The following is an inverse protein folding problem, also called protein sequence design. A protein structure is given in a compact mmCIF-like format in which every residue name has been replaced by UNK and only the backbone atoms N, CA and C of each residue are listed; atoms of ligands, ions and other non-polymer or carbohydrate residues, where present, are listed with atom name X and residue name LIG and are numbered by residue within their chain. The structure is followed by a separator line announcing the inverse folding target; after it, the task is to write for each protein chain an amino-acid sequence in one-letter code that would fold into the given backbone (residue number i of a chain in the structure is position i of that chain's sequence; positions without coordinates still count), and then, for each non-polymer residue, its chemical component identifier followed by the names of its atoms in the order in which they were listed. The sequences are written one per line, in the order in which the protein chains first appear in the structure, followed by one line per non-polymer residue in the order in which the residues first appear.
data_IF_776876504376
#
_entry.id   IF_776876504376
#
_cell.length_a   1.000
_cell.length_b   1.000
_cell.length_c   1.000
_cell.angle_alpha   90.00
_cell.angle_beta   90.00
_cell.angle_gamma   90.00
#
_symmetry.space_group_name_H-M   'P 1'
#
loop_
_entity.id
_entity.type
_entity.pdbx_description
1 polymer ?
#
# COMPACT_ATOMS: atom_id res chain seq x y z
N UNK A 1 -21.07 -11.17 -17.67
CA UNK A 1 -21.36 -11.24 -16.01
C UNK A 1 -21.74 -9.64 -15.45
N UNK A 2 -22.25 -9.66 -14.35
CA UNK A 2 -22.70 -8.62 -13.76
C UNK A 2 -22.20 -7.90 -13.32
N UNK A 3 -22.19 -6.32 -13.11
CA UNK A 3 -21.04 -5.42 -12.31
C UNK A 3 -21.32 -5.97 -10.54
N UNK A 4 -19.82 -5.75 -10.17
CA UNK A 4 -19.83 -6.06 -9.01
C UNK A 4 -19.07 -5.03 -8.30
N UNK A 5 -19.13 -4.66 -6.96
CA UNK A 5 -18.86 -3.49 -6.38
C UNK A 5 -18.51 -3.93 -5.06
N UNK A 6 -17.28 -3.73 -4.45
CA UNK A 6 -17.50 -3.82 -2.66
C UNK A 6 -16.64 -2.45 -2.27
N UNK A 7 -16.96 -2.05 -1.26
CA UNK A 7 -16.59 -1.34 -0.22
C UNK A 7 -16.19 -1.85 1.36
N UNK A 8 -15.21 -0.84 1.56
CA UNK A 8 -14.50 -0.77 3.33
C UNK A 8 -15.75 -0.55 3.82
N UNK A 9 -16.43 -1.27 4.63
CA UNK A 9 -17.68 -0.31 5.62
C UNK A 9 -16.90 0.66 6.40
N UNK A 10 -15.78 0.55 7.06
CA UNK A 10 -15.68 2.02 7.80
C UNK A 10 -14.73 3.09 7.05
N UNK A 11 -14.34 3.03 5.88
CA UNK A 11 -13.41 3.74 4.99
C UNK A 11 -14.24 4.48 3.57
N UNK A 12 -15.61 3.66 3.69
CA UNK A 12 -16.74 3.89 2.87
C UNK A 12 -17.80 4.82 3.48
N UNK A 13 -17.49 5.31 4.86
CA UNK A 13 -18.69 5.74 6.01
C UNK A 13 -18.94 7.08 4.90
N UNK A 14 -18.82 7.62 4.40
CA UNK A 14 -19.17 9.03 3.43
C UNK A 14 -19.65 8.22 2.26
N UNK A 15 -19.85 7.44 1.87
CA UNK A 15 -20.99 6.68 0.77
C UNK A 15 -22.26 6.89 1.02
N UNK A 16 -23.31 7.43 0.63
CA UNK A 16 -24.64 7.74 0.93
C UNK A 16 -25.11 6.70 1.05
N UNK A 17 -26.52 6.24 1.63
CA UNK A 17 -27.68 5.04 0.93
C UNK A 17 -28.21 5.77 -0.22
N UNK A 18 -28.21 6.83 -0.45
CA UNK A 18 -28.85 7.04 -1.86
C UNK A 18 -28.15 6.76 -3.37
N UNK A 19 -26.57 6.91 -3.36
CA UNK A 19 -25.55 6.64 -3.70
C UNK A 19 -25.61 5.01 -4.43
N UNK A 20 -25.38 4.19 -2.89
CA UNK A 20 -25.58 3.00 -2.87
C UNK A 20 -27.29 2.32 -3.65
N UNK A 21 -28.00 3.11 -3.39
CA UNK A 21 -29.94 2.78 -4.26
C UNK A 21 -29.09 3.15 -5.56
N UNK A 22 -28.76 4.15 -6.22
CA UNK A 22 -28.13 4.06 -7.19
C UNK A 22 -27.54 3.23 -8.32
N UNK A 23 -26.79 3.42 -7.84
CA UNK A 23 -25.64 1.78 -7.99
C UNK A 23 -26.55 0.74 -8.32
N UNK A 24 -26.99 0.10 -7.76
CA UNK A 24 -28.01 -1.22 -7.37
C UNK A 24 -29.12 -0.85 -8.46
N UNK A 25 -29.88 0.04 -8.92
CA UNK A 25 -30.93 0.35 -9.27
C UNK A 25 -30.37 0.48 -11.05
N UNK A 26 -29.01 0.73 -11.30
CA UNK A 26 -28.08 0.65 -12.67
C UNK A 26 -27.70 -0.90 -12.53
N UNK A 27 -27.80 -1.74 -11.91
CA UNK A 27 -27.55 -3.31 -12.16
C UNK A 27 -26.22 -3.97 -11.43
N UNK A 28 -25.49 -2.71 -10.83
CA UNK A 28 -24.47 -2.84 -10.02
C UNK A 28 -24.64 -3.83 -8.76
N UNK A 29 -24.34 -5.22 -8.22
CA UNK A 29 -24.26 -5.66 -7.55
C UNK A 29 -23.38 -5.04 -6.18
N UNK A 30 -23.96 -4.74 -5.26
CA UNK A 30 -22.98 -4.17 -4.13
C UNK A 30 -23.53 -4.72 -2.55
N UNK A 31 -21.31 -4.93 -2.36
CA UNK A 31 -21.58 -5.22 -0.77
C UNK A 31 -20.56 -4.86 0.02
N UNK A 32 -20.32 -4.48 1.20
CA UNK A 32 -19.82 -3.86 1.95
C UNK A 32 -18.46 -5.19 2.60
N UNK A 33 -17.34 -4.89 2.78
CA UNK A 33 -16.22 -5.65 3.55
C UNK A 33 -15.96 -5.27 4.63
N UNK A 34 -15.70 -6.28 5.46
CA UNK A 34 -16.22 -6.12 7.47
C UNK A 34 -16.61 -5.38 7.86
N UNK A 35 -18.13 -5.84 7.21
CA UNK A 35 -19.14 -5.09 8.26
C UNK A 35 -19.03 -5.60 9.70
N UNK A 36 -19.56 -4.92 11.12
CA UNK A 36 -18.98 -4.75 12.72
C UNK A 36 -20.30 -5.61 12.88
N UNK A 37 -19.81 -6.82 13.48
CA UNK A 37 -19.94 -8.04 13.99
C UNK A 37 -19.75 -8.36 15.34
N UNK A 38 -21.58 -8.39 16.53
CA UNK A 38 -20.63 -9.19 17.93
C UNK A 38 -20.29 -10.66 17.72
N UNK A 39 -19.48 -11.28 18.93
CA UNK A 39 -19.05 -10.08 19.95
C UNK A 39 -17.96 -9.53 19.57
N UNK A 40 -16.89 -9.69 18.64
CA UNK A 40 -16.07 -8.85 18.36
C UNK A 40 -16.04 -7.91 17.92
N UNK A 41 -16.47 -7.30 18.22
CA UNK A 41 -16.75 -5.74 17.80
C UNK A 41 -15.71 -4.33 17.25
N UNK A 42 -15.01 -4.72 18.77
CA UNK A 42 -14.14 -4.15 18.56
C UNK A 42 -12.69 -4.54 17.24
N UNK A 43 -12.74 -5.45 17.63
CA UNK A 43 -11.69 -5.85 16.41
C UNK A 43 -12.42 -5.73 14.80
N UNK A 44 -13.77 -6.45 14.68
CA UNK A 44 -14.10 -6.25 13.57
C UNK A 44 -14.28 -4.49 12.99
N UNK A 45 -14.37 -3.76 13.56
CA UNK A 45 -13.83 -2.23 13.15
C UNK A 45 -12.52 -2.27 12.95
N UNK A 46 -11.63 -2.40 13.39
CA UNK A 46 -10.24 -2.18 13.29
C UNK A 46 -10.08 -2.88 12.07
N UNK A 47 -10.50 -3.96 11.71
CA UNK A 47 -10.12 -4.52 10.64
C UNK A 47 -10.76 -3.73 8.84
N UNK A 48 -9.89 -3.51 7.96
CA UNK A 48 -10.14 -2.91 6.68
C UNK A 48 -9.81 -3.96 5.91
N UNK A 49 -10.61 -3.87 4.89
CA UNK A 49 -10.32 -3.97 3.38
C UNK A 49 -9.77 -3.19 2.59
N UNK A 50 -8.34 -3.51 2.33
CA UNK A 50 -7.21 -1.78 2.20
C UNK A 50 -6.89 -2.83 0.65
N UNK A 51 -7.31 -3.54 0.16
CA UNK A 51 -7.08 -3.99 -1.75
C UNK A 51 -8.26 -2.86 -2.14
N UNK A 52 -7.36 -2.39 -3.38
CA UNK A 52 -8.22 -1.86 -4.45
C UNK A 52 -7.86 -3.19 -5.24
N UNK A 53 -8.48 -3.60 -5.95
CA UNK A 53 -8.72 -4.66 -7.30
C UNK A 53 -9.44 -3.97 -8.28
N UNK A 54 -9.27 -3.61 -9.44
CA UNK A 54 -10.27 -3.82 -10.31
C UNK A 54 -10.16 -4.80 -11.50
N UNK A 55 -11.29 -5.23 -12.06
CA UNK A 55 -11.08 -6.46 -12.88
C UNK A 55 -11.77 -6.53 -14.21
N UNK A 56 -11.81 -6.18 -15.17
CA UNK A 56 -12.90 -5.82 -16.55
C UNK A 56 -12.99 -7.20 -17.23
N UNK A 57 -14.03 -7.44 -17.65
CA UNK A 57 -14.29 -9.01 -18.44
C UNK A 57 -13.47 -9.37 -18.14
N UNK A 58 -12.73 -9.85 -16.92
CA UNK A 58 -11.92 -11.22 -16.60
C UNK A 58 -10.29 -11.06 -17.67
N UNK A 59 -10.47 -9.58 -18.28
CA UNK A 59 -9.08 -9.61 -19.07
C UNK A 59 -8.00 -8.62 -19.17
N UNK A 60 -8.65 -7.54 -18.12
CA UNK A 60 -7.85 -6.69 -18.09
C UNK A 60 -7.96 -6.82 -16.10
N UNK A 61 -6.70 -6.34 -15.23
CA UNK A 61 -6.62 -6.09 -13.47
C UNK A 61 -6.11 -4.41 -13.44
N UNK A 62 -6.49 -4.34 -12.78
CA UNK A 62 -5.66 -3.14 -12.11
C UNK A 62 -5.72 -3.24 -10.61
N UNK A 63 -4.39 -3.36 -9.49
CA UNK A 63 -3.93 -3.25 -8.96
C UNK A 63 -3.36 -1.77 -8.35
N UNK A 64 -3.09 -1.44 -7.16
CA UNK A 64 -2.01 -0.65 -6.49
C UNK A 64 -2.70 0.67 -5.67
N UNK A 65 -2.36 1.68 -5.52
CA UNK A 65 -2.53 2.31 -4.68
C UNK A 65 -4.00 3.64 -4.45
N UNK A 66 -4.62 3.79 -5.54
CA UNK A 66 -5.08 4.66 -6.01
C UNK A 66 -6.53 3.91 -5.21
N UNK A 67 -7.21 4.66 -4.86
CA UNK A 67 -9.02 4.97 -4.40
C UNK A 67 -9.62 5.45 -5.16
N UNK A 68 -10.95 5.64 -5.65
CA UNK A 68 -11.52 6.01 -6.12
C UNK A 68 -12.51 7.48 -5.27
N UNK A 69 -11.39 8.87 -6.12
CA UNK A 69 -11.41 9.83 -5.75
C UNK A 69 -11.06 10.92 -6.09
N UNK A 70 -11.38 12.41 -5.92
CA UNK A 70 -11.23 13.49 -6.92
C UNK A 70 -9.38 13.90 -6.84
N UNK A 71 -9.17 13.61 -5.43
CA UNK A 71 -7.33 13.73 -5.78
C UNK A 71 -6.64 12.42 -6.47
N UNK A 72 -7.17 11.77 -6.97
CA UNK A 72 -6.22 10.67 -7.68
C UNK A 72 -6.30 10.87 -9.55
N UNK A 73 -7.43 12.09 -9.59
CA UNK A 73 -7.64 12.83 -11.32
C UNK A 73 -7.10 14.37 -10.66
N UNK A 74 -6.47 14.87 -9.60
CA UNK A 74 -5.91 15.81 -9.60
C UNK A 74 -6.97 17.11 -9.33
N UNK A 75 -8.17 17.01 -9.14
CA UNK A 75 -9.28 17.66 -8.73
C UNK A 75 -9.40 17.33 -7.30
N UNK A 76 -8.50 17.18 -6.62
CA UNK A 76 -9.05 17.34 -4.89
C UNK A 76 -8.65 18.74 -4.27
N UNK A 77 -9.02 18.96 -3.56
CA UNK A 77 -9.62 20.28 -3.11
C UNK A 77 -7.94 20.70 -1.68
N UNK A 78 -7.17 19.73 -1.39
CA UNK A 78 -6.27 19.89 -0.50
C UNK A 78 -5.20 18.50 -1.24
N UNK A 79 -4.18 18.56 -0.49
CA UNK A 79 -2.95 17.79 -0.67
C UNK A 79 -2.55 17.07 -2.21
N UNK A 80 -2.70 17.83 -3.23
CA UNK A 80 -3.28 17.88 -4.55
C UNK A 80 -1.14 18.22 -5.47
N UNK A 81 -1.00 17.47 -6.31
CA UNK A 81 -1.22 16.39 -6.84
C UNK A 81 -0.97 15.11 -5.98
N UNK A 82 -1.95 13.73 -5.82
CA UNK A 82 -1.64 12.81 -5.44
C UNK A 82 -0.41 11.99 -6.18
N UNK A 83 0.37 11.22 -5.86
CA UNK A 83 1.25 10.63 -6.49
C UNK A 83 1.66 9.57 -6.25
N UNK A 84 1.13 8.38 -6.79
CA UNK A 84 1.09 7.10 -6.45
C UNK A 84 1.12 6.36 -7.77
N UNK A 85 1.05 4.79 -7.07
CA UNK A 85 1.54 3.81 -8.51
C UNK A 85 0.38 3.02 -8.76
N UNK A 86 -0.17 2.64 -10.06
CA UNK A 86 -1.19 1.61 -9.99
C UNK A 86 -0.54 0.92 -11.45
N UNK A 87 -0.85 -0.57 -11.07
CA UNK A 87 -0.38 -1.47 -12.01
C UNK A 87 -1.54 -1.85 -13.30
N UNK A 88 -1.44 -1.76 -14.39
CA UNK A 88 -2.42 -2.49 -15.08
C UNK A 88 -1.75 -3.66 -15.86
N UNK A 89 -2.60 -5.05 -15.50
CA UNK A 89 -2.26 -6.34 -15.61
C UNK A 89 -2.96 -7.12 -16.84
N UNK A 90 -2.78 -7.65 -17.94
CA UNK A 90 -3.31 -8.46 -18.90
C UNK A 90 -2.31 -9.67 -19.30
N UNK A 91 -3.62 -10.74 -19.40
CA UNK A 91 -3.02 -11.42 -19.87
C UNK A 91 -3.12 -12.52 -18.72
N UNK A 92 -2.50 -13.72 -18.54
CA UNK A 92 -3.01 -14.77 -17.50
C UNK A 92 -2.48 -14.16 -15.78
N UNK A 93 -1.86 -13.36 -15.47
CA UNK A 93 -2.01 -12.79 -14.16
C UNK A 93 -3.24 -11.89 -14.08
N UNK A 94 -4.24 -11.91 -14.85
CA UNK A 94 -5.57 -10.92 -14.54
C UNK A 94 -6.41 -12.33 -13.97
N UNK A 95 -6.10 -13.63 -13.45
CA UNK A 95 -6.92 -14.44 -13.32
C UNK A 95 -6.65 -14.46 -11.61
N UNK A 96 -5.26 -13.83 -11.02
CA UNK A 96 -5.20 -13.89 -9.87
C UNK A 96 -5.79 -12.33 -9.11
N UNK A 97 -6.11 -11.33 -9.66
CA UNK A 97 -6.97 -10.55 -9.23
C UNK A 97 -8.44 -10.57 -9.43
N UNK A 98 -8.51 -11.74 -10.04
CA UNK A 98 -10.03 -12.32 -10.26
C UNK A 98 -10.31 -13.57 -8.90
N UNK A 99 -9.64 -13.95 -9.01
CA UNK A 99 -10.08 -15.25 -8.04
C UNK A 99 -9.55 -14.54 -6.41
N UNK A 100 -8.81 -13.45 -6.45
CA UNK A 100 -8.68 -12.59 -4.91
C UNK A 100 -10.44 -12.06 -4.89
N UNK A 101 -10.34 -10.91 -5.76
CA UNK A 101 -11.57 -10.10 -6.13
C UNK A 101 -13.21 -11.08 -5.37
N UNK A 102 -12.83 -12.10 -6.21
CA UNK A 102 -14.33 -13.33 -5.94
C UNK A 102 -14.58 -13.99 -5.10
N UNK A 103 -13.05 -14.92 -4.40
CA UNK A 103 -13.18 -14.90 -2.63
C UNK A 103 -13.63 -14.08 -1.83
N UNK A 104 -13.28 -12.66 -1.85
CA UNK A 104 -13.17 -11.39 -0.97
C UNK A 104 -14.93 -11.07 -0.94
N UNK A 105 -14.96 -11.58 -2.34
CA UNK A 105 -16.95 -11.52 -2.96
C UNK A 105 -17.67 -12.58 -1.72
N UNK A 106 -17.35 -13.73 -1.89
CA UNK A 106 -17.54 -14.74 -0.85
C UNK A 106 -17.32 -14.40 0.64
N UNK A 107 -16.85 -13.93 0.53
CA UNK A 107 -16.43 -13.88 2.31
C UNK A 107 -17.62 -12.92 2.70
N UNK A 108 -18.16 -12.04 1.66
CA UNK A 108 -18.74 -10.88 2.26
C UNK A 108 -20.41 -10.87 2.27
N UNK A 109 -20.39 -11.80 0.90
CA UNK A 109 -21.66 -12.29 0.53
C UNK A 109 -22.55 -13.38 0.17
N UNK A 110 -21.31 -14.50 1.14
CA UNK A 110 -21.87 -16.27 0.61
C UNK A 110 -22.24 -16.67 -0.75
N UNK A 111 -21.63 -15.77 -1.70
CA UNK A 111 -22.11 -16.17 -3.26
C UNK A 111 -20.55 -16.67 -3.73
N UNK A 112 -20.49 -17.89 -4.59
CA UNK A 112 -19.75 -18.58 -4.62
C UNK A 112 -19.01 -18.59 -6.27
N UNK A 113 -18.32 -17.32 -7.00
CA UNK A 113 -18.54 -17.55 -8.54
C UNK A 113 -17.28 -18.15 -9.00
N UNK A 114 -15.72 -18.47 -8.20
CA UNK A 114 -14.57 -18.94 -8.37
C UNK A 114 -14.78 -19.95 -9.46
N UNK A 115 -15.66 -20.85 -9.55
CA UNK A 115 -16.01 -21.87 -10.25
C UNK A 115 -16.68 -21.59 -11.35
N UNK A 116 -17.05 -20.16 -11.54
CA UNK A 116 -18.13 -19.45 -12.58
C UNK A 116 -17.87 -19.54 -14.34
N UNK A 117 -17.58 -20.16 -15.05
CA UNK A 117 -16.09 -19.61 -16.95
C UNK A 117 -16.37 -18.41 -17.01
N UNK A 118 -17.51 -18.07 -17.30
CA UNK A 118 -17.81 -16.42 -17.35
C UNK A 118 -17.29 -15.50 -17.05
N UNK A 119 -16.27 -15.71 -15.61
CA UNK A 119 -15.32 -15.07 -15.29
C UNK A 119 -14.05 -15.16 -15.67
N UNK A 120 -13.89 -15.66 -15.94
CA UNK A 120 -12.41 -16.76 -16.09
C UNK A 120 -12.34 -17.08 -17.77
N UNK A 121 -12.21 -16.09 -18.55
CA UNK A 121 -11.96 -16.15 -20.42
C UNK A 121 -10.57 -16.62 -20.32
N UNK A 122 -10.34 -17.37 -21.60
CA UNK A 122 -9.19 -18.07 -22.23
C UNK A 122 -8.05 -16.32 -22.27
N UNK A 123 -7.08 -16.48 -21.49
CA UNK A 123 -6.33 -15.57 -21.35
C UNK A 123 -4.92 -15.97 -22.27
N UNK A 124 -4.26 -15.10 -22.53
CA UNK A 124 -2.50 -15.17 -23.04
C UNK A 124 -1.43 -15.31 -21.84
N UNK A 125 -0.62 -16.16 -21.56
CA UNK A 125 0.59 -15.88 -21.66
C UNK A 125 1.05 -14.60 -21.39
N UNK A 126 1.56 -14.24 -20.42
CA UNK A 126 2.37 -13.02 -20.28
C UNK A 126 3.83 -13.21 -20.03
N UNK A 127 4.58 -12.14 -20.52
CA UNK A 127 6.12 -12.36 -20.74
C UNK A 127 6.90 -12.15 -19.80
N UNK A 128 5.97 -11.64 -18.43
CA UNK A 128 7.02 -11.12 -16.91
C UNK A 128 6.48 -12.29 -15.93
N UNK A 129 7.52 -12.35 -15.51
CA UNK A 129 7.64 -12.80 -14.23
C UNK A 129 6.77 -11.95 -12.63
N UNK A 130 5.99 -12.13 -12.14
CA UNK A 130 5.38 -11.71 -11.21
C UNK A 130 4.86 -12.51 -10.22
N UNK A 131 3.86 -12.28 -8.87
CA UNK A 131 4.06 -12.98 -7.80
C UNK A 131 2.82 -11.91 -7.34
N UNK A 132 1.85 -12.27 -7.33
CA UNK A 132 0.68 -11.93 -6.14
C UNK A 132 0.56 -12.50 -4.99
N UNK A 133 0.78 -11.44 -4.14
CA UNK A 133 0.94 -11.39 -2.36
C UNK A 133 -0.61 -10.91 -1.88
N UNK A 134 -1.23 -11.82 -0.92
CA UNK A 134 -2.23 -11.31 -0.94
C UNK A 134 -2.23 -12.03 1.01
N UNK A 135 -2.70 -10.66 1.93
CA UNK A 135 -2.01 -10.69 3.31
C UNK A 135 -3.60 -10.08 4.08
N UNK A 136 -3.92 -10.72 5.19
CA UNK A 136 -5.18 -10.55 5.54
C UNK A 136 -4.25 -10.25 7.01
N UNK A 137 -3.85 -9.36 7.43
CA UNK A 137 -3.08 -8.68 8.43
C UNK A 137 -2.27 -10.15 9.38
N UNK A 138 -1.49 -10.96 8.49
CA UNK A 138 -0.71 -11.57 8.79
C UNK A 138 0.23 -11.84 7.42
N UNK A 139 1.46 -12.60 7.44
CA UNK A 139 2.39 -12.88 6.34
C UNK A 139 3.04 -11.68 6.15
N UNK A 140 2.55 -9.97 5.50
CA UNK A 140 2.98 -9.25 5.33
C UNK A 140 4.34 -8.94 5.55
N UNK A 141 4.52 -8.89 6.75
CA UNK A 141 6.39 -9.19 7.53
C UNK A 141 6.77 -10.09 7.10
N UNK A 142 6.87 -10.82 7.16
CA UNK A 142 7.72 -12.11 6.45
C UNK A 142 7.92 -11.96 5.03
N UNK A 143 7.16 -11.70 4.30
CA UNK A 143 7.17 -11.34 2.90
C UNK A 143 8.39 -10.18 2.68
N UNK A 144 8.01 -8.85 3.31
CA UNK A 144 8.73 -7.98 3.44
C UNK A 144 10.28 -8.14 4.08
N UNK A 145 10.09 -8.62 5.00
CA UNK A 145 11.60 -9.35 5.55
C UNK A 145 12.65 -10.24 4.62
N UNK A 146 11.84 -11.19 3.91
CA UNK A 146 12.32 -12.05 3.01
C UNK A 146 12.68 -11.21 1.59
N UNK A 147 12.53 -10.27 0.98
CA UNK A 147 12.79 -9.40 -0.22
C UNK A 147 13.87 -8.81 0.27
N UNK A 148 13.98 -8.24 1.48
CA UNK A 148 15.11 -6.45 2.26
C UNK A 148 15.96 -7.63 2.40
N UNK A 149 16.16 -9.12 2.70
CA UNK A 149 17.06 -9.85 3.12
C UNK A 149 17.87 -10.43 1.27
N UNK A 150 17.03 -10.24 0.68
CA UNK A 150 17.78 -10.34 -1.03
C UNK A 150 18.56 -9.14 -1.23
N UNK A 151 18.35 -8.43 -1.37
CA UNK A 151 19.29 -6.84 -0.97
C UNK A 151 20.59 -6.98 -1.14
N UNK A 152 21.35 -6.66 -2.66
CA UNK A 152 23.29 -6.31 -2.06
C UNK A 152 23.64 -5.06 -2.69
N UNK A 153 22.84 -4.14 -3.23
CA UNK A 153 23.10 -2.88 -3.62
C UNK A 153 22.33 -1.76 -2.89
N UNK A 154 20.81 -2.08 -3.39
CA UNK A 154 19.98 -0.82 -2.63
C UNK A 154 18.35 -1.18 -2.84
N UNK A 155 17.68 -0.40 -2.02
CA UNK A 155 16.58 -0.57 -1.84
C UNK A 155 15.96 0.62 -1.42
N UNK A 156 14.93 0.65 -2.12
CA UNK A 156 14.13 2.12 -2.13
C UNK A 156 12.71 1.78 -1.73
N UNK A 157 12.46 2.46 -0.63
CA UNK A 157 10.52 2.08 -0.11
C UNK A 157 10.16 3.65 -0.32
N UNK A 158 9.18 3.70 -1.32
CA UNK A 158 7.72 4.78 -1.31
C UNK A 158 6.82 4.12 -0.72
N UNK A 159 6.13 4.99 0.57
CA UNK A 159 5.15 4.64 1.61
C UNK A 159 4.82 6.57 2.16
N UNK A 160 3.30 6.21 2.37
CA UNK A 160 3.04 7.41 2.63
C UNK A 160 3.23 7.24 3.81
N UNK A 161 3.56 5.99 4.67
CA UNK A 161 3.79 6.37 6.23
C UNK A 161 4.95 5.07 6.55
N UNK A 162 6.07 5.50 7.52
CA UNK A 162 6.98 4.95 7.67
C UNK A 162 7.03 4.82 9.26
N UNK A 163 6.49 3.77 9.54
CA UNK A 163 5.78 2.92 11.03
C UNK A 163 6.52 1.38 11.05
N UNK A 164 7.62 1.34 10.47
CA UNK A 164 7.47 -0.26 10.60
C UNK A 164 7.73 -0.84 11.83
N UNK A 165 7.25 -2.29 11.69
CA UNK A 165 7.65 -3.43 12.68
C UNK A 165 9.42 -3.23 13.50
N UNK A 166 8.98 -3.73 14.84
CA UNK A 166 10.92 -3.56 15.24
C UNK A 166 11.59 -4.90 13.85
N UNK A 167 11.01 -6.16 13.28
CA UNK A 167 11.92 -7.10 12.64
C UNK A 167 12.38 -5.90 11.46
N UNK A 168 11.09 -5.56 10.64
CA UNK A 168 11.15 -4.63 9.61
C UNK A 168 12.18 -3.62 9.79
N UNK A 169 12.37 -2.85 10.40
CA UNK A 169 13.35 -1.53 10.99
C UNK A 169 14.94 -2.86 11.13
N UNK A 170 14.68 -3.87 12.06
CA UNK A 170 16.56 -4.51 12.22
C UNK A 170 17.02 -5.02 10.96
N UNK A 171 15.76 -5.26 10.01
CA UNK A 171 16.67 -5.61 8.34
C UNK A 171 16.93 -5.02 7.34
N UNK A 172 16.28 -3.70 7.73
CA UNK A 172 17.00 -2.76 7.01
C UNK A 172 18.28 -1.66 7.69
N UNK A 173 18.54 -2.24 8.92
CA UNK A 173 19.78 -1.97 9.81
C UNK A 173 20.49 -2.74 9.34
N UNK A 174 20.12 -3.87 9.16
CA UNK A 174 21.22 -5.50 8.27
C UNK A 174 21.99 -4.98 7.87
N UNK A 175 20.64 -4.65 6.29
CA UNK A 175 21.06 -3.94 5.28
C UNK A 175 22.25 -3.07 4.95
N UNK A 176 22.10 -2.03 5.22
CA UNK A 176 22.54 -0.68 5.86
C UNK A 176 24.08 -1.35 6.54
N UNK A 177 24.15 -2.31 6.83
CA UNK A 177 25.76 -2.94 7.70
C UNK A 177 26.04 -3.62 6.89
N UNK A 178 25.24 -4.27 5.80
CA UNK A 178 26.25 -4.55 4.72
C UNK A 178 26.46 -4.06 3.34
N UNK A 179 26.46 -2.56 3.49
CA UNK A 179 26.72 -1.56 2.81
C UNK A 179 25.86 -1.38 1.54
N UNK A 180 24.58 -2.23 1.50
CA UNK A 180 23.56 -1.79 0.58
C UNK A 180 22.55 -0.29 1.09
N UNK A 181 22.28 0.31 0.11
CA UNK A 181 21.88 1.73 -0.31
C UNK A 181 20.53 1.38 0.21
N UNK A 182 19.93 2.74 1.08
CA UNK A 182 19.04 2.31 1.84
C UNK A 182 17.65 3.67 1.67
N UNK A 183 16.82 4.28 0.67
CA UNK A 183 16.59 5.13 0.36
C UNK A 183 14.80 5.03 0.69
N UNK A 184 14.38 6.13 1.85
CA UNK A 184 12.86 6.07 1.90
C UNK A 184 12.33 7.28 1.26
N UNK A 185 11.28 7.20 0.80
CA UNK A 185 10.78 8.24 0.30
C UNK A 185 9.43 8.11 1.00
N UNK A 186 8.99 9.54 1.59
CA UNK A 186 7.60 9.74 2.47
C UNK A 186 7.45 11.28 1.93
N UNK A 187 6.02 11.25 2.11
CA UNK A 187 5.32 13.01 2.27
C UNK A 187 6.05 13.73 2.94
N UNK A 188 6.55 15.10 2.43
CA UNK A 188 6.67 16.14 3.63
C UNK A 188 5.70 16.62 4.53
N UNK A 189 4.19 16.58 3.57
CA UNK A 189 3.18 17.33 4.36
C UNK A 189 2.33 15.71 4.57
N UNK A 190 1.67 16.05 5.84
CA UNK A 190 1.27 14.56 6.19
C UNK A 190 -0.28 15.20 5.73
N UNK A 191 -1.41 13.71 5.59
CA UNK A 191 -3.18 14.05 5.82
C UNK A 191 -3.57 13.58 7.32
N UNK A 192 -2.84 12.89 7.99
CA UNK A 192 -3.38 13.02 9.19
C UNK A 192 -2.53 13.64 10.35
N UNK A 193 -3.09 14.07 11.56
CA UNK A 193 -1.98 14.83 12.51
C UNK A 193 -1.12 13.36 13.31
N UNK A 194 -0.01 13.67 13.88
CA UNK A 194 0.91 12.77 14.50
C UNK A 194 1.48 11.54 13.62
N UNK A 195 0.83 11.47 12.00
CA UNK A 195 1.60 10.16 11.77
C UNK A 195 3.26 10.68 11.34
N UNK A 196 3.70 12.16 10.47
CA UNK A 196 4.84 12.21 11.01
C UNK A 196 5.75 11.96 12.07
N UNK A 197 5.26 12.35 13.07
CA UNK A 197 5.88 12.22 14.15
C UNK A 197 6.12 10.71 14.56
N UNK A 198 5.11 9.94 14.33
CA UNK A 198 5.21 8.47 14.25
C UNK A 198 6.25 8.19 13.99
N UNK A 199 6.74 8.73 12.76
CA UNK A 199 7.83 7.77 11.89
C UNK A 199 9.31 8.69 11.97
N UNK A 200 9.22 9.63 13.06
CA UNK A 200 11.10 10.21 13.24
C UNK A 200 11.51 9.10 14.25
N UNK A 201 10.99 8.61 15.05
CA UNK A 201 11.95 8.07 15.86
C UNK A 201 12.74 6.53 15.35
N UNK A 202 11.89 6.35 14.06
CA UNK A 202 12.79 5.25 12.81
C UNK A 202 13.83 5.71 12.07
N UNK A 203 13.39 7.40 11.73
CA UNK A 203 14.04 7.92 11.13
C UNK A 203 15.35 8.31 11.48
N UNK A 204 15.23 8.68 12.86
CA UNK A 204 16.87 9.19 13.40
C UNK A 204 18.06 8.18 13.93
N UNK A 205 17.11 6.62 13.93
CA UNK A 205 17.72 5.68 13.51
C UNK A 205 18.52 4.89 12.28
N UNK A 206 17.87 5.23 11.22
CA UNK A 206 18.09 4.84 10.22
C UNK A 206 19.06 5.80 9.37
N UNK A 207 18.52 7.14 9.75
CA UNK A 207 19.31 8.41 8.55
C UNK A 207 21.05 8.54 9.87
N UNK A 208 20.98 8.41 11.20
CA UNK A 208 22.22 7.65 12.20
C UNK A 208 23.13 6.86 11.44
N UNK A 209 22.55 5.36 10.61
CA UNK A 209 23.47 4.49 10.57
C UNK A 209 23.39 4.44 8.77
N UNK A 210 22.93 5.49 8.14
CA UNK A 210 23.45 5.91 6.44
C UNK A 210 22.24 5.56 5.62
N UNK A 211 21.44 5.95 5.75
CA UNK A 211 20.14 5.76 5.11
C UNK A 211 19.76 7.11 4.69
N UNK A 212 19.19 7.21 3.22
CA UNK A 212 18.30 8.63 3.30
C UNK A 212 17.63 8.70 3.04
N UNK A 213 16.26 9.72 4.33
CA UNK A 213 14.87 10.13 4.33
C UNK A 213 14.97 11.41 3.02
N UNK A 214 13.74 11.10 2.06
CA UNK A 214 13.59 11.99 1.22
C UNK A 214 11.94 12.32 1.48
N UNK A 215 11.88 13.64 1.76
CA UNK A 215 10.39 14.14 2.00
C UNK A 215 9.94 14.90 0.54
N UNK A 216 8.86 14.16 0.12
CA UNK A 216 8.49 14.43 -1.56
C UNK A 216 7.88 16.05 -1.10
N UNK A 217 7.63 16.75 -1.93
CA UNK A 217 7.36 18.11 -1.90
C UNK A 217 6.42 18.25 -3.00
N UNK A 218 6.22 17.87 -4.27
CA UNK A 218 5.19 18.30 -4.77
C UNK A 218 3.60 17.80 -4.85
N UNK A 219 3.05 17.53 -3.79
CA UNK A 219 2.01 17.36 -3.23
C UNK A 219 1.48 16.06 -2.27
N UNK A 220 0.73 15.25 -2.14
CA UNK A 220 1.12 14.27 -1.11
C UNK A 220 1.04 12.84 -1.68
N UNK A 221 2.42 12.32 -1.16
CA UNK A 221 3.29 11.25 -1.16
C UNK A 221 2.59 9.81 -0.99
N UNK A 222 1.59 8.74 -1.61
CA UNK A 222 0.92 8.27 -1.40
C UNK A 222 1.27 6.53 -2.07
N UNK A 223 2.45 6.55 -2.68
CA UNK A 223 3.38 5.78 -3.34
C UNK A 223 2.76 4.43 -2.33
N UNK A 224 3.39 3.21 -2.32
CA UNK A 224 3.61 1.49 -1.96
C UNK A 224 4.19 1.14 -2.86
N UNK A 225 5.25 1.29 -2.68
CA UNK A 225 6.45 0.90 -4.02
C UNK A 225 7.62 0.13 -3.14
N UNK A 226 7.97 -0.68 -3.43
CA UNK A 226 9.48 -1.01 -2.81
C UNK A 226 10.32 -2.04 -3.92
N UNK A 227 11.14 -1.19 -4.04
CA UNK A 227 12.78 -2.00 -5.06
C UNK A 227 13.73 -2.21 -4.83
N UNK A 228 14.06 -4.10 -5.11
CA UNK A 228 15.18 -4.24 -4.28
C UNK A 228 16.09 -4.99 -5.49
N UNK A 229 17.36 -3.66 -5.87
CA UNK A 229 18.17 -3.74 -6.87
C UNK A 229 17.80 -4.09 -7.69
N UNK A 230 18.01 -4.24 -9.01
CA UNK A 230 17.70 -5.06 -10.44
C UNK A 230 16.72 -6.25 -9.96
N UNK A 231 16.66 -6.81 -9.23
CA UNK A 231 15.92 -8.40 -9.44
C UNK A 231 14.48 -8.35 -8.97
N UNK A 232 14.01 -7.50 -8.00
CA UNK A 232 12.66 -7.10 -7.88
C UNK A 232 11.95 -5.82 -7.61
N UNK A 233 10.47 -5.83 -8.04
CA UNK A 233 9.75 -4.67 -7.83
C UNK A 233 8.33 -4.66 -7.16
N UNK A 234 7.84 -4.25 -6.06
CA UNK A 234 6.48 -5.06 -5.19
C UNK A 234 5.63 -3.42 -5.79
N UNK A 235 4.56 -3.36 -5.98
CA UNK A 235 3.78 -2.19 -5.86
C UNK A 235 2.05 -2.71 -5.72
N UNK A 236 1.71 -2.13 -4.82
CA UNK A 236 0.55 -2.48 -3.95
C UNK A 236 0.19 -2.12 -3.39
N UNK A 237 -0.85 -2.00 -2.29
CA UNK A 237 -1.71 -1.38 -1.59
C UNK A 237 -1.36 -1.58 0.37
N UNK A 238 -0.47 -1.77 0.48
CA UNK A 238 0.17 -1.64 1.84
C UNK A 238 0.92 -0.76 1.76
N UNK A 239 1.02 -0.11 2.91
CA UNK A 239 1.82 0.63 3.39
C UNK A 239 3.35 0.15 4.15
N UNK A 240 4.13 0.54 4.31
CA UNK A 240 5.36 0.54 5.52
C UNK A 240 5.12 0.64 6.61
N UNK A 241 3.51 -0.20 7.02
CA UNK A 241 3.24 0.01 8.86
C UNK A 241 3.01 -1.18 9.15
N UNK A 242 2.80 -0.63 10.43
CA UNK A 242 2.24 -1.75 11.46
C UNK A 242 0.84 -2.47 10.91
N UNK A 243 -0.05 -1.84 10.75
CA UNK A 243 -1.30 -1.81 10.38
C UNK A 243 -1.50 -2.22 9.14
N UNK A 244 -0.92 -2.53 8.06
CA UNK A 244 -1.02 -3.07 6.90
C UNK A 244 -0.11 -4.65 7.55
N UNK A 245 1.09 -4.58 7.82
CA UNK A 245 1.59 -5.70 8.64
C UNK A 245 0.88 -6.35 9.16
N UNK A 246 0.05 -6.26 10.33
CA UNK A 246 -1.15 -7.00 11.04
C UNK A 246 -2.90 -6.25 11.30
N UNK A 247 -3.27 -6.08 10.76
CA UNK A 247 -4.33 -5.52 11.15
C UNK A 247 -5.32 -5.65 9.15
N UNK A 248 -4.89 -4.70 8.12
CA UNK A 248 -5.47 -4.88 6.82
C UNK A 248 -5.04 -6.16 6.02
N UNK A 249 -6.05 -6.22 5.30
CA UNK A 249 -6.09 -6.79 4.22
C UNK A 249 -5.57 -6.47 3.05
N UNK A 250 -4.58 -6.73 2.38
CA UNK A 250 -3.55 -6.11 1.57
C UNK A 250 -3.68 -7.11 0.22
N UNK A 251 -3.53 -6.23 -0.69
CA UNK A 251 -2.38 -7.09 -1.77
C UNK A 251 -1.31 -6.24 -2.59
N UNK A 252 -0.40 -6.90 -2.81
CA UNK A 252 0.68 -6.47 -3.57
C UNK A 252 1.06 -7.67 -4.49
N UNK A 253 2.11 -6.74 -5.73
CA UNK A 253 2.32 -7.77 -6.48
C UNK A 253 4.15 -7.21 -6.81
N UNK A 254 4.43 -8.44 -6.81
CA UNK A 254 6.38 -8.26 -6.97
C UNK A 254 6.84 -8.99 -8.40
N UNK A 255 7.24 -8.29 -9.09
CA UNK A 255 7.54 -7.70 -10.38
C UNK A 255 8.94 -8.10 -10.73
N UNK A 256 9.29 -9.46 -10.92
CA UNK A 256 10.50 -9.64 -11.30
C UNK A 256 11.63 -9.42 -12.94
N UNK A 257 10.79 -8.91 -13.42
CA UNK A 257 11.18 -8.48 -14.93
C UNK A 257 12.33 -7.05 -15.05
N UNK A 258 13.01 -7.30 -15.50
CA UNK A 258 14.29 -6.27 -15.66
C UNK A 258 13.65 -4.83 -16.06
N UNK A 259 13.03 -4.93 -17.25
CA UNK A 259 12.45 -3.75 -17.86
C UNK A 259 11.53 -3.24 -17.14
N UNK A 260 11.05 -4.02 -16.57
CA UNK A 260 9.77 -3.24 -15.96
C UNK A 260 10.48 -2.43 -14.33
N UNK A 261 11.58 -3.47 -13.51
CA UNK A 261 12.09 -2.33 -12.40
C UNK A 261 12.94 -1.02 -13.27
N UNK A 262 12.95 -1.21 -14.19
CA UNK A 262 14.33 -0.33 -15.03
C UNK A 262 12.94 1.23 -15.12
N UNK A 263 11.88 0.30 -15.33
CA UNK A 263 10.71 1.55 -16.07
C UNK A 263 10.80 1.89 -14.56
N UNK A 264 10.09 1.43 -13.32
CA UNK A 264 9.69 1.80 -12.20
C UNK A 264 10.95 2.55 -11.31
N UNK A 265 12.31 1.92 -11.64
CA UNK A 265 13.47 2.61 -10.87
C UNK A 265 13.27 4.52 -11.61
N UNK A 266 13.15 4.70 -13.31
CA UNK A 266 12.82 5.82 -13.78
C UNK A 266 11.87 6.80 -13.19
N UNK A 267 10.72 6.53 -12.90
CA UNK A 267 9.51 7.02 -11.67
C UNK A 267 10.08 7.48 -10.35
N UNK A 268 10.60 6.43 -10.19
CA UNK A 268 11.40 6.95 -8.64
C UNK A 268 12.27 7.92 -8.73
N UNK A 269 13.45 7.98 -9.50
CA UNK A 269 14.47 9.11 -9.61
C UNK A 269 13.25 10.39 -10.05
N UNK A 270 12.54 10.43 -10.87
CA UNK A 270 11.42 11.70 -10.71
C UNK A 270 11.27 12.00 -9.06
N UNK A 271 10.45 11.05 -8.31
CA UNK A 271 9.92 11.00 -7.07
C UNK A 271 11.31 11.58 -6.32
N UNK A 272 12.24 11.15 -6.35
CA UNK A 272 13.57 11.97 -5.68
C UNK A 272 14.38 13.28 -5.66
N UNK A 273 14.00 13.51 -7.31
CA UNK A 273 14.25 15.00 -7.81
C UNK A 273 13.29 15.78 -7.28
N UNK A 274 11.68 15.82 -6.70
CA UNK A 274 11.25 16.29 -6.35
C UNK A 274 10.96 16.50 -5.01
N UNK A 275 11.42 15.67 -3.77
CA UNK A 275 12.02 15.38 -2.95
C UNK A 275 13.41 16.42 -2.07
N UNK A 276 13.19 16.63 -1.02
CA UNK A 276 14.34 16.92 0.04
C UNK A 276 14.66 16.28 0.88
N UNK A 277 16.02 16.17 1.36
CA UNK A 277 16.48 15.09 2.22
C UNK A 277 16.08 15.46 3.61
N UNK A 278 15.49 14.78 4.69
CA UNK A 278 15.43 15.36 5.84
C UNK A 278 16.73 14.82 6.68
N UNK A 279 17.12 15.90 6.89
CA UNK A 279 18.78 16.11 7.62
C UNK A 279 18.32 15.65 9.16
N UNK A 280 19.67 14.84 9.82
CA UNK A 280 19.21 14.60 11.16
C UNK A 280 19.21 15.65 12.29
N UNK A 281 20.30 17.29 11.91
CA UNK A 281 20.15 17.75 12.58
C UNK A 281 18.68 18.27 12.84
N UNK A 282 17.71 18.25 12.00
CA UNK A 282 16.01 18.74 12.19
C UNK A 282 15.71 17.61 12.97
N UNK A 283 16.13 16.76 13.50
CA UNK A 283 15.15 15.89 14.28
C UNK A 283 16.22 15.84 15.45
N UNK A 284 16.95 16.16 16.33
CA UNK A 284 18.02 16.14 16.42
C UNK A 284 18.16 17.14 17.78
N UNK A 285 17.19 18.27 16.82
CA UNK A 285 17.08 19.74 17.99
C UNK A 285 15.50 19.30 19.04
N UNK A 286 16.12 19.30 20.37
CA UNK A 286 14.79 19.49 20.84
C UNK A 286 13.55 20.61 21.03
N UNK A 287 12.94 20.13 20.34
CA UNK A 287 11.15 20.30 20.46
C UNK A 287 10.02 19.93 21.55
N UNK A 288 10.05 20.36 22.56
CA UNK A 288 8.63 19.63 23.33
C UNK A 288 8.08 19.39 22.89
N UNK A 289 7.20 19.98 22.15
CA UNK A 289 6.11 19.60 21.54
C UNK A 289 6.14 18.54 20.47
N UNK A 290 7.54 18.53 19.55
CA UNK A 290 7.43 17.21 18.87
C UNK A 290 7.50 16.09 19.91
N UNK A 291 8.14 16.17 20.73
CA UNK A 291 8.92 15.00 21.41
C UNK A 291 7.19 14.62 22.45
N UNK A 292 6.35 15.88 22.41
CA UNK A 292 5.04 15.03 23.39
C UNK A 292 4.63 14.36 22.23
N UNK A 293 4.02 14.78 21.27
CA UNK A 293 3.61 14.65 19.55
C UNK A 293 4.20 12.73 19.66
N UNK A 294 5.48 12.82 19.49
CA UNK A 294 6.29 11.37 19.33
C UNK A 294 5.45 10.37 20.54
N UNK A 295 5.79 10.55 21.67
CA UNK A 295 5.63 10.03 22.92
C UNK A 295 3.56 9.27 22.25
N UNK A 296 2.54 10.50 22.05
CA UNK A 296 1.56 10.28 22.16
C UNK A 296 1.50 9.00 20.91
N UNK A 297 2.26 9.22 19.84
CA UNK A 297 1.70 8.46 18.30
C UNK A 297 2.91 7.08 18.60
N UNK A 298 3.73 7.34 19.45
CA UNK A 298 4.42 5.63 19.61
C UNK A 298 3.49 5.06 20.51
N UNK A 299 2.51 5.42 21.29
CA UNK A 299 1.41 4.65 22.18
C UNK A 299 0.44 4.44 20.85
N UNK A 300 0.32 4.84 20.03
CA UNK A 300 -0.86 4.80 18.64
C UNK A 300 -0.51 4.28 17.85
N UNK A 301 0.55 3.86 17.62
CA UNK A 301 1.57 3.22 16.21
C UNK A 301 1.26 1.90 15.96
N UNK A 302 0.43 0.59 16.96
CA UNK A 302 -0.09 -0.14 16.28
C UNK A 302 -1.21 -0.43 15.89
N UNK A 303 -1.84 0.75 16.05
CA UNK A 303 -2.74 1.64 15.38
C UNK A 303 -2.90 2.34 13.82
N UNK A 304 -1.88 3.01 14.20
CA UNK A 304 -1.50 3.72 12.97
C UNK A 304 -0.71 3.04 11.55
#
# INVERSE_FOLDING_TARGET
PPNRLKADWVGSKKMSRQTIQELTKSGVHFSFSFKPKLPFLFYTIQKRNHRKITVIDGKIGYLGGFNIGKEYINQGEKLNPWRDYHLKMTGEGVKDLQEVFLSDWFYDTNEDYRGTPAYFPTLTPGTQAHQVVVTNGSDLEQSLTHMIKQANKKIIIGTPYFIPSDTLLQELREALARDVSVTVIVPEISDHALVKEASYPYFRVLLKEGAEIMQFQRGFYHSKVILIDDIMCDIGTANFDKRSCFLNSEINCIVFDRTFIEDVEKELAVDLAESKPLNEDTLSNMNVVRSAKESLASILSPFL
#
